data_IF_997574848847
#
_entry.id   IF_997574848847
#
_cell.length_a   1.000
_cell.length_b   1.000
_cell.length_c   1.000
_cell.angle_alpha   90.00
_cell.angle_beta   90.00
_cell.angle_gamma   90.00
#
_symmetry.space_group_name_H-M   'P 1'
#
loop_
_entity.id
_entity.type
_entity.pdbx_description
1 polymer ?
#
# COMPACT_ATOMS: atom_id res chain seq x y z
N UNK A 1 -20.59 -1.11 10.45
CA UNK A 1 -20.95 -2.04 10.00
C UNK A 1 -20.26 -1.12 8.37
N UNK A 2 -19.50 -1.90 8.00
CA UNK A 2 -18.47 -1.25 6.66
C UNK A 2 -18.91 -0.73 5.50
N UNK A 3 -18.86 0.09 5.11
CA UNK A 3 -19.57 0.81 3.97
C UNK A 3 -18.26 1.20 2.98
N UNK A 4 -18.45 0.75 1.46
CA UNK A 4 -17.66 1.17 0.71
C UNK A 4 -18.06 2.35 0.37
N UNK A 5 -17.26 3.14 0.75
CA UNK A 5 -16.99 4.66 -0.21
C UNK A 5 -16.70 4.93 -1.08
N UNK A 6 -16.56 6.33 -1.72
CA UNK A 6 -16.14 6.63 -2.90
C UNK A 6 -14.93 6.69 -2.68
N UNK A 7 -14.17 6.92 -1.60
CA UNK A 7 -12.61 6.73 -1.00
C UNK A 7 -11.77 5.10 -1.68
N UNK A 8 -12.91 4.47 -2.12
CA UNK A 8 -12.72 2.83 -2.53
C UNK A 8 -12.67 2.84 -3.67
N UNK A 9 -12.96 3.63 -4.81
CA UNK A 9 -13.72 3.46 -5.74
C UNK A 9 -12.25 3.47 -7.09
N UNK A 10 -12.03 2.98 -7.71
CA UNK A 10 -10.95 2.76 -8.48
C UNK A 10 -10.92 3.63 -9.86
N UNK A 11 -11.73 2.97 -10.19
CA UNK A 11 -13.15 3.26 -11.17
C UNK A 11 -12.84 2.40 -12.65
N UNK A 12 -12.40 1.16 -12.34
CA UNK A 12 -12.75 -0.27 -12.98
C UNK A 12 -13.60 -0.80 -12.94
N UNK A 13 -14.97 -1.06 -13.26
CA UNK A 13 -16.29 -1.54 -12.83
C UNK A 13 -16.30 -2.97 -12.34
N UNK A 14 -15.64 -3.80 -12.76
CA UNK A 14 -15.20 -4.84 -12.73
C UNK A 14 -14.47 -5.51 -11.06
N UNK A 15 -13.70 -4.30 -10.92
CA UNK A 15 -12.46 -4.34 -9.79
C UNK A 15 -13.40 -3.90 -8.29
N UNK A 16 -14.29 -2.57 -9.14
CA UNK A 16 -15.03 -2.07 -7.67
C UNK A 16 -16.34 -2.67 -7.43
N UNK A 17 -16.60 -3.77 -8.17
CA UNK A 17 -18.12 -4.58 -8.07
C UNK A 17 -17.20 -5.69 -6.81
N UNK A 18 -16.20 -6.24 -7.34
CA UNK A 18 -15.39 -7.12 -6.10
C UNK A 18 -14.66 -6.85 -5.10
N UNK A 19 -14.45 -5.73 -5.05
CA UNK A 19 -14.36 -4.49 -4.01
C UNK A 19 -15.32 -4.22 -2.95
N UNK A 20 -17.06 -4.03 -3.50
CA UNK A 20 -17.93 -4.32 -2.92
C UNK A 20 -18.33 -5.94 -1.88
N UNK A 21 -17.83 -6.31 -2.72
CA UNK A 21 -18.28 -7.68 -2.50
C UNK A 21 -17.54 -8.20 -1.37
N UNK A 22 -16.48 -7.75 -1.12
CA UNK A 22 -15.17 -7.38 0.11
C UNK A 22 -16.08 -7.17 1.00
N UNK A 23 -16.53 -6.40 1.18
CA UNK A 23 -17.53 -5.09 2.19
C UNK A 23 -18.84 -5.60 2.63
N UNK A 24 -19.19 -6.65 1.85
CA UNK A 24 -20.31 -7.53 2.10
C UNK A 24 -19.77 -8.66 2.71
N UNK A 25 -18.61 -9.67 2.64
CA UNK A 25 -17.95 -10.70 3.23
C UNK A 25 -17.69 -9.90 4.93
N UNK A 26 -17.01 -8.96 5.03
CA UNK A 26 -16.88 -8.06 6.22
C UNK A 26 -18.08 -8.21 7.10
N UNK A 27 -18.80 -7.67 6.22
CA UNK A 27 -20.35 -7.68 7.24
C UNK A 27 -20.74 -8.53 7.58
N UNK A 28 -21.18 -9.57 6.95
CA UNK A 28 -20.90 -11.16 7.43
C UNK A 28 -20.53 -11.40 8.86
N UNK A 29 -19.01 -11.24 8.24
CA UNK A 29 -18.46 -11.31 9.92
C UNK A 29 -18.35 -10.28 10.92
N UNK A 30 -18.56 -9.55 10.77
CA UNK A 30 -18.81 -8.27 12.12
C UNK A 30 -20.53 -8.64 12.81
N UNK A 31 -21.51 -9.68 11.68
CA UNK A 31 -22.86 -9.91 12.10
C UNK A 31 -22.74 -10.90 12.91
N UNK A 32 -21.93 -12.11 12.64
CA UNK A 32 -21.67 -13.04 13.24
C UNK A 32 -21.26 -12.73 14.82
N UNK A 33 -20.08 -11.50 14.91
CA UNK A 33 -19.68 -11.22 16.32
C UNK A 33 -21.14 -10.81 16.62
N UNK A 34 -21.85 -9.98 16.47
CA UNK A 34 -22.35 -9.18 17.03
C UNK A 34 -24.33 -9.86 17.68
N UNK A 35 -24.18 -11.71 16.61
CA UNK A 35 -24.67 -11.80 17.06
C UNK A 35 -24.19 -13.35 17.77
N UNK A 36 -23.40 -13.18 18.63
CA UNK A 36 -22.72 -14.23 19.35
C UNK A 36 -23.77 -14.68 21.13
N UNK A 37 -25.08 -14.65 20.52
CA UNK A 37 -25.99 -15.60 21.62
C UNK A 37 -26.47 -16.76 21.18
N UNK A 38 -26.07 -16.96 19.81
CA UNK A 38 -26.65 -17.82 19.11
C UNK A 38 -25.68 -19.14 18.66
N UNK A 39 -25.90 -19.93 18.34
CA UNK A 39 -25.41 -21.32 18.23
C UNK A 39 -23.74 -21.88 18.32
N UNK A 40 -22.90 -22.40 18.09
CA UNK A 40 -21.87 -23.42 17.56
C UNK A 40 -22.12 -22.86 16.24
N UNK A 41 -21.31 -21.53 15.79
CA UNK A 41 -20.74 -20.68 14.77
C UNK A 41 -19.84 -21.81 13.40
N UNK A 42 -19.60 -22.66 14.11
CA UNK A 42 -18.42 -23.46 12.89
C UNK A 42 -19.00 -23.35 11.84
N UNK A 43 -20.00 -23.85 11.12
CA UNK A 43 -20.31 -24.40 9.74
C UNK A 43 -20.30 -22.56 9.08
N UNK A 44 -20.65 -21.25 9.65
CA UNK A 44 -21.11 -20.22 9.04
C UNK A 44 -19.41 -19.51 9.08
N UNK A 45 -18.44 -19.90 10.21
CA UNK A 45 -17.39 -19.13 10.06
C UNK A 45 -16.62 -19.81 9.22
N UNK A 46 -16.91 -21.27 8.69
CA UNK A 46 -15.93 -22.24 8.06
C UNK A 46 -16.12 -22.10 6.09
N UNK A 47 -17.72 -21.01 5.80
CA UNK A 47 -18.23 -20.68 5.52
C UNK A 47 -17.77 -19.30 4.60
N UNK A 48 -17.14 -18.65 5.73
CA UNK A 48 -17.11 -17.24 5.59
C UNK A 48 -15.40 -17.47 4.97
N UNK A 49 -14.98 -18.41 5.59
CA UNK A 49 -13.50 -18.69 5.49
C UNK A 49 -13.12 -19.09 3.84
N UNK A 50 -14.08 -20.10 3.11
CA UNK A 50 -13.86 -20.45 2.37
C UNK A 50 -14.57 -19.26 1.01
N UNK A 51 -15.51 -18.47 1.18
CA UNK A 51 -16.20 -17.63 0.25
C UNK A 51 -14.55 -16.36 0.38
N UNK A 52 -14.59 -15.96 1.28
CA UNK A 52 -12.93 -15.08 1.38
C UNK A 52 -11.67 -15.82 0.74
N UNK A 53 -11.45 -16.73 0.68
CA UNK A 53 -10.33 -17.44 -0.09
C UNK A 53 -10.81 -16.83 -1.71
N UNK A 54 -11.72 -17.73 -1.90
CA UNK A 54 -12.16 -17.98 -3.08
C UNK A 54 -12.55 -16.17 -3.82
N UNK A 55 -12.93 -15.66 -3.17
CA UNK A 55 -12.49 -14.29 -3.49
C UNK A 55 -11.38 -13.36 -3.44
N UNK A 56 -10.69 -13.75 -2.88
CA UNK A 56 -9.04 -13.20 -2.98
C UNK A 56 -8.52 -14.10 -3.61
N UNK A 57 -8.57 -15.47 -4.35
CA UNK A 57 -8.07 -15.84 -5.59
C UNK A 57 -8.35 -14.89 -6.77
N UNK A 58 -9.70 -15.30 -7.01
CA UNK A 58 -10.54 -14.48 -8.14
C UNK A 58 -10.28 -13.08 -8.33
N UNK A 59 -10.10 -11.95 -7.04
CA UNK A 59 -10.04 -10.50 -7.19
C UNK A 59 -9.12 -10.45 -7.72
N UNK A 60 -7.42 -10.65 -6.66
CA UNK A 60 -6.35 -10.44 -7.38
C UNK A 60 -5.81 -10.79 -8.88
N UNK A 61 -6.47 -12.20 -9.03
CA UNK A 61 -5.96 -12.54 -10.30
C UNK A 61 -6.95 -11.43 -11.41
N UNK A 62 -7.96 -11.04 -11.63
CA UNK A 62 -8.51 -10.05 -12.45
C UNK A 62 -7.55 -8.78 -11.83
N UNK A 63 -7.66 -8.82 -11.12
CA UNK A 63 -6.70 -7.15 -10.35
C UNK A 63 -5.29 -7.39 -11.45
N UNK A 64 -4.56 -8.29 -10.86
CA UNK A 64 -3.01 -8.57 -11.75
C UNK A 64 -3.30 -8.70 -13.47
N UNK A 65 -4.20 -9.33 -13.70
CA UNK A 65 -4.02 -9.52 -15.34
C UNK A 65 -4.72 -8.16 -15.68
N UNK A 66 -5.54 -7.00 -14.72
CA UNK A 66 -5.83 -5.62 -15.36
C UNK A 66 -4.64 -5.19 -15.42
N UNK A 67 -3.69 -5.29 -14.27
CA UNK A 67 -2.52 -4.47 -14.32
C UNK A 67 -1.50 -4.43 -15.16
N UNK A 68 -1.38 -6.51 -15.72
CA UNK A 68 -0.56 -6.81 -16.82
C UNK A 68 -0.79 -6.00 -17.77
N UNK A 69 -2.07 -5.67 -18.16
CA UNK A 69 -2.95 -5.45 -19.87
C UNK A 69 -2.23 -4.23 -19.53
N UNK A 70 -2.73 -3.15 -18.77
CA UNK A 70 -2.22 -1.66 -18.84
C UNK A 70 -0.42 -1.53 -18.57
N UNK A 71 0.12 -2.41 -18.36
CA UNK A 71 1.93 -2.44 -17.81
C UNK A 71 1.80 -1.39 -16.59
N UNK A 72 1.23 -1.63 -15.62
CA UNK A 72 1.10 -0.90 -14.19
C UNK A 72 2.28 -1.29 -13.42
N UNK A 73 3.16 -0.06 -12.88
CA UNK A 73 4.74 -0.01 -12.38
C UNK A 73 4.13 -1.06 -10.78
N UNK A 74 2.95 -0.89 -10.77
CA UNK A 74 2.92 -1.24 -9.12
C UNK A 74 2.36 -3.31 -8.93
N UNK A 75 2.77 -3.60 -10.29
CA UNK A 75 2.10 -4.82 -10.76
C UNK A 75 2.80 -5.41 -9.86
N UNK A 76 4.42 -6.07 -9.33
CA UNK A 76 5.18 -7.02 -9.17
C UNK A 76 5.29 -6.48 -7.26
N UNK A 77 4.62 -5.19 -6.87
CA UNK A 77 4.78 -5.34 -5.51
C UNK A 77 2.98 -5.47 -5.28
N UNK A 78 2.25 -5.37 -5.69
CA UNK A 78 0.79 -5.65 -5.69
C UNK A 78 0.79 -7.52 -5.25
N UNK A 79 1.28 -7.84 -6.59
CA UNK A 79 1.65 -8.89 -6.27
C UNK A 79 1.94 -10.20 -4.92
N UNK A 80 2.92 -9.46 -4.30
CA UNK A 80 3.75 -9.89 -3.18
C UNK A 80 2.71 -9.29 -2.19
N UNK A 81 2.24 -7.93 -2.27
CA UNK A 81 0.86 -7.96 -1.13
C UNK A 81 -0.13 -8.65 -1.25
N UNK A 82 -0.86 -9.37 -2.33
CA UNK A 82 -1.65 -10.42 -2.73
C UNK A 82 -1.22 -11.86 -2.02
N UNK A 83 0.16 -12.04 -2.37
CA UNK A 83 0.61 -13.69 -1.98
C UNK A 83 0.69 -13.49 -0.10
N UNK A 84 1.00 -12.79 0.37
CA UNK A 84 1.33 -12.60 1.94
C UNK A 84 -0.31 -12.33 2.53
N UNK A 85 -1.40 -11.93 1.76
CA UNK A 85 -2.84 -12.10 1.63
C UNK A 85 -3.68 -13.33 1.97
N UNK A 86 -2.95 -14.02 0.35
CA UNK A 86 -3.22 -15.26 0.67
C UNK A 86 -2.85 -16.42 1.34
N UNK A 87 -1.52 -16.55 2.27
CA UNK A 87 -0.57 -16.85 2.95
C UNK A 87 -1.46 -16.94 4.35
N UNK A 88 -1.86 -15.30 4.43
CA UNK A 88 -2.57 -15.29 5.79
C UNK A 88 -3.59 -16.26 6.39
N UNK A 89 -4.85 -16.19 5.10
CA UNK A 89 -5.89 -16.34 5.15
C UNK A 89 -5.41 -18.42 4.72
N UNK A 90 -4.97 -18.46 4.17
CA UNK A 90 -4.75 -19.94 4.45
C UNK A 90 -4.16 -20.69 5.62
N UNK A 91 -3.54 -19.49 6.46
CA UNK A 91 -2.97 -19.84 7.66
C UNK A 91 -4.28 -20.49 8.50
N UNK A 92 -4.85 -19.05 8.43
CA UNK A 92 -6.46 -19.39 9.40
C UNK A 92 -7.49 -20.41 9.40
N UNK A 93 -7.18 -21.50 7.90
CA UNK A 93 -7.91 -22.44 7.72
C UNK A 93 -7.30 -23.81 8.35
N UNK A 94 -6.40 -23.64 8.42
CA UNK A 94 -5.43 -24.88 9.67
C UNK A 94 -5.58 -24.74 10.82
N UNK A 95 -6.54 -23.52 11.62
CA UNK A 95 -6.88 -23.01 12.98
C UNK A 95 -7.39 -24.06 13.81
N UNK A 96 -7.34 -24.81 14.61
CA UNK A 96 -8.35 -25.49 15.34
C UNK A 96 -9.35 -24.37 15.80
N UNK A 97 -10.89 -24.51 14.97
CA UNK A 97 -12.14 -23.99 15.46
C UNK A 97 -13.01 -24.78 15.91
N UNK A 98 -12.78 -26.30 16.47
CA UNK A 98 -13.79 -27.33 17.34
C UNK A 98 -14.75 -26.32 18.70
N UNK A 99 -14.11 -25.71 19.35
CA UNK A 99 -14.51 -24.61 20.56
C UNK A 99 -14.92 -23.37 20.24
N UNK A 100 -16.29 -22.85 20.58
CA UNK A 100 -16.89 -21.89 20.88
C UNK A 100 -15.37 -20.60 20.81
N UNK A 101 -14.77 -20.98 22.02
CA UNK A 101 -14.09 -19.72 22.44
C UNK A 101 -13.08 -19.19 21.21
N UNK A 102 -12.37 -20.52 20.38
CA UNK A 102 -11.18 -20.92 19.49
C UNK A 102 -12.13 -20.04 17.98
N UNK A 103 -13.15 -20.32 17.59
CA UNK A 103 -14.09 -19.58 16.51
C UNK A 103 -14.44 -18.19 16.71
N UNK A 104 -14.70 -17.60 18.38
CA UNK A 104 -14.70 -16.35 18.44
C UNK A 104 -13.40 -15.47 18.21
N UNK A 105 -12.41 -16.06 18.68
CA UNK A 105 -10.96 -15.64 18.48
C UNK A 105 -10.62 -15.66 16.92
N UNK A 106 -10.74 -16.36 16.24
CA UNK A 106 -10.52 -16.89 14.48
C UNK A 106 -10.93 -15.89 13.79
N UNK A 107 -12.41 -15.49 13.95
CA UNK A 107 -13.62 -14.35 14.07
C UNK A 107 -13.01 -13.55 14.34
N UNK A 108 -12.46 -12.78 15.45
CA UNK A 108 -12.30 -11.57 15.71
C UNK A 108 -10.62 -11.17 15.11
N UNK A 109 -10.06 -12.15 14.97
CA UNK A 109 -8.40 -11.95 14.53
C UNK A 109 -8.61 -11.59 12.98
N UNK A 110 -9.56 -12.45 12.11
CA UNK A 110 -9.61 -12.47 11.22
C UNK A 110 -10.26 -11.11 10.49
N UNK A 111 -11.43 -10.58 11.23
CA UNK A 111 -12.39 -9.31 10.75
C UNK A 111 -10.80 -8.16 11.05
N UNK A 112 -10.29 -8.01 11.81
CA UNK A 112 -9.50 -6.82 12.88
C UNK A 112 -8.65 -6.85 11.33
N UNK A 113 -7.73 -8.43 10.57
CA UNK A 113 -6.75 -8.25 9.46
C UNK A 113 -7.35 -7.75 8.33
N UNK A 114 -8.39 -8.36 8.16
CA UNK A 114 -8.97 -7.56 7.01
C UNK A 114 -9.67 -6.15 7.02
N UNK A 115 -10.01 -5.52 8.17
CA UNK A 115 -10.10 -3.81 8.13
C UNK A 115 -8.84 -3.84 8.14
N UNK A 116 -7.93 -4.00 8.38
CA UNK A 116 -6.11 -2.97 8.31
C UNK A 116 -6.10 -3.69 6.69
N UNK A 117 -5.96 -4.32 6.12
CA UNK A 117 -5.41 -4.95 5.11
C UNK A 117 -6.60 -4.14 3.61
N UNK A 118 -7.86 -4.07 3.70
CA UNK A 118 -8.61 -3.29 2.83
C UNK A 118 -8.21 -1.85 3.17
N UNK A 119 -8.40 -1.28 4.36
CA UNK A 119 -7.94 -0.17 4.20
C UNK A 119 -6.50 0.34 3.75
N UNK A 120 -5.20 -0.80 4.21
CA UNK A 120 -4.46 -0.32 3.71
C UNK A 120 -4.20 -0.46 2.10
N UNK A 121 -4.63 -1.99 1.48
CA UNK A 121 -4.58 -1.94 0.48
C UNK A 121 -5.22 -1.52 -0.58
N UNK A 122 -6.52 -1.33 -0.47
CA UNK A 122 -7.23 -0.98 -1.24
C UNK A 122 -7.08 0.80 -1.41
N UNK A 123 -6.76 1.25 -0.58
CA UNK A 123 -6.97 3.09 -0.69
C UNK A 123 -5.66 3.50 -0.39
N UNK A 124 -4.71 2.43 -0.68
CA UNK A 124 -2.89 2.91 -0.67
C UNK A 124 -2.23 2.35 -1.78
N UNK A 125 -2.95 1.48 -2.54
CA UNK A 125 -2.69 0.70 -3.32
C UNK A 125 -3.42 0.76 -4.79
N UNK A 126 -4.78 -0.07 -4.87
CA UNK A 126 -5.47 -0.49 -5.80
C UNK A 126 -6.04 1.21 -6.52
N UNK A 127 -6.15 2.19 -5.25
CA UNK A 127 -6.79 3.67 -6.15
C UNK A 127 -5.75 4.16 -7.14
N UNK A 128 -4.23 3.51 -7.11
CA UNK A 128 -3.28 3.96 -8.00
C UNK A 128 -3.13 3.13 -9.21
N UNK A 129 -4.23 1.66 -9.61
CA UNK A 129 -3.87 1.20 -10.17
C UNK A 129 -4.32 1.77 -11.58
N UNK A 130 -3.40 1.99 -13.15
CA UNK A 130 -3.89 2.62 -13.82
C UNK A 130 -3.68 4.61 -14.05
N UNK A 131 -3.18 4.74 -12.76
CA UNK A 131 -2.99 6.34 -12.54
C UNK A 131 -1.37 6.46 -13.28
N UNK A 132 -0.42 5.47 -13.30
CA UNK A 132 0.70 5.33 -13.37
C UNK A 132 0.79 5.49 -14.62
N UNK A 133 1.85 6.23 -15.23
CA UNK A 133 2.50 5.92 -16.77
C UNK A 133 2.54 4.45 -16.71
N UNK A 134 3.10 4.05 -17.66
CA UNK A 134 3.79 2.46 -18.24
C UNK A 134 5.26 2.27 -17.46
N UNK A 135 5.32 1.38 -17.32
CA UNK A 135 7.29 1.23 -16.85
C UNK A 135 7.99 1.66 -17.40
N UNK A 136 7.99 1.71 -18.74
CA UNK A 136 8.98 1.85 -19.84
C UNK A 136 8.84 3.35 -20.15
N UNK A 137 7.83 4.58 -19.61
CA UNK A 137 8.22 5.69 -19.86
C UNK A 137 8.65 6.64 -19.01
N UNK A 138 8.90 6.14 -18.07
CA UNK A 138 9.48 6.92 -16.30
C UNK A 138 10.88 6.54 -16.73
N UNK A 139 11.40 5.47 -17.27
CA UNK A 139 12.86 4.76 -17.07
C UNK A 139 13.81 5.70 -17.98
N UNK A 140 12.60 5.85 -19.27
CA UNK A 140 13.67 6.82 -20.14
C UNK A 140 13.76 8.17 -20.30
N UNK A 141 13.58 8.83 -18.97
CA UNK A 141 13.84 10.22 -18.35
C UNK A 141 15.56 10.09 -17.83
N UNK A 142 16.60 10.57 -18.81
CA UNK A 142 18.44 10.35 -18.11
C UNK A 142 18.64 10.45 -16.91
N UNK A 143 17.36 11.26 -16.25
CA UNK A 143 17.70 10.65 -14.23
C UNK A 143 16.10 10.58 -13.59
N UNK A 144 15.63 9.63 -13.38
CA UNK A 144 14.51 9.52 -12.51
C UNK A 144 14.17 10.34 -11.98
N UNK A 145 15.26 10.60 -11.00
CA UNK A 145 15.77 11.03 -9.19
C UNK A 145 15.56 12.78 -9.36
N UNK A 146 16.09 12.89 -10.44
CA UNK A 146 15.98 14.81 -10.54
C UNK A 146 14.34 15.25 -10.26
N UNK A 147 14.53 16.53 -9.74
CA UNK A 147 13.21 17.12 -8.82
C UNK A 147 13.52 18.29 -10.34
N UNK A 148 12.36 18.26 -11.07
CA UNK A 148 11.97 18.82 -11.62
C UNK A 148 10.55 19.85 -11.40
N UNK A 149 10.77 21.19 -12.22
CA UNK A 149 9.54 22.32 -12.17
C UNK A 149 8.07 21.79 -12.20
N UNK A 150 7.90 20.44 -12.82
CA UNK A 150 6.54 20.00 -12.83
C UNK A 150 6.31 19.39 -11.39
N UNK A 151 7.54 19.08 -10.42
CA UNK A 151 6.77 18.85 -8.86
C UNK A 151 6.71 19.61 -7.99
N UNK A 152 6.95 21.60 -8.71
CA UNK A 152 6.78 22.23 -7.34
C UNK A 152 5.44 22.24 -7.23
N UNK A 153 4.98 22.27 -5.95
CA UNK A 153 3.38 22.83 -5.39
C UNK A 153 3.28 24.28 -5.34
N UNK A 154 4.34 25.08 -5.15
CA UNK A 154 4.55 26.23 -5.14
C UNK A 154 4.70 26.49 -3.82
N UNK A 155 4.58 25.94 -2.36
CA UNK A 155 4.15 25.97 -1.37
C UNK A 155 5.86 26.01 -0.96
N UNK A 156 6.71 26.78 -0.71
CA UNK A 156 8.61 26.58 -0.58
C UNK A 156 8.81 25.52 0.18
N UNK A 157 8.21 25.89 1.38
CA UNK A 157 8.96 24.58 2.53
C UNK A 157 8.98 22.95 2.11
N UNK A 158 7.49 22.83 1.53
CA UNK A 158 6.78 21.31 0.86
C UNK A 158 8.10 21.14 -0.69
N UNK A 159 8.36 22.25 -1.52
CA UNK A 159 8.76 21.64 -2.49
C UNK A 159 10.61 21.62 -1.82
N UNK A 160 11.09 22.17 -1.04
CA UNK A 160 12.44 22.41 -0.47
C UNK A 160 12.84 20.85 0.48
N UNK A 161 11.62 20.17 0.66
CA UNK A 161 11.53 18.78 1.63
C UNK A 161 11.06 18.15 0.29
N UNK A 162 10.85 17.92 -0.51
CA UNK A 162 10.38 17.23 -1.82
C UNK A 162 11.95 17.34 -2.60
N UNK A 163 12.79 18.69 -2.90
CA UNK A 163 14.11 18.49 -3.22
C UNK A 163 14.71 17.44 -2.65
N UNK A 164 14.39 17.18 -1.51
CA UNK A 164 15.86 16.56 -0.31
C UNK A 164 15.09 15.49 -0.42
N UNK A 165 14.11 14.67 -0.66
CA UNK A 165 13.52 13.45 -0.99
C UNK A 165 14.11 12.61 -1.92
N UNK A 166 14.24 13.74 -3.36
CA UNK A 166 14.78 13.16 -4.52
C UNK A 166 16.10 13.16 -4.25
N UNK A 167 16.27 14.16 -3.32
CA UNK A 167 18.50 13.69 -3.64
C UNK A 167 18.36 12.07 -2.97
N UNK A 168 17.82 12.14 -1.55
CA UNK A 168 18.16 10.73 -0.94
C UNK A 168 17.75 9.31 -1.60
N UNK A 169 16.72 9.79 -2.36
CA UNK A 169 15.78 8.61 -3.15
C UNK A 169 17.31 8.48 -4.70
N UNK A 170 17.88 9.10 -5.13
CA UNK A 170 19.11 9.25 -6.07
C UNK A 170 20.23 8.92 -5.40
N UNK A 171 20.46 8.78 -3.93
CA UNK A 171 21.40 7.93 -3.19
C UNK A 171 21.67 6.99 -3.17
N UNK A 172 20.62 6.00 -3.58
CA UNK A 172 20.44 4.94 -2.84
C UNK A 172 20.15 4.36 -4.59
N UNK A 173 19.68 5.27 -5.65
CA UNK A 173 19.11 4.11 -6.98
C UNK A 173 20.86 4.38 -7.53
N UNK A 174 21.92 5.76 -7.13
CA UNK A 174 23.14 5.25 -7.58
C UNK A 174 24.18 4.33 -7.58
N UNK A 175 23.49 3.78 -6.32
CA UNK A 175 24.09 2.20 -6.13
C UNK A 175 23.65 0.88 -6.54
N UNK A 176 22.37 1.17 -6.70
CA UNK A 176 21.61 0.13 -7.90
C UNK A 176 22.25 -0.07 -9.07
N UNK A 177 22.30 1.40 -9.69
CA UNK A 177 22.67 1.37 -11.16
C UNK A 177 24.35 1.00 -11.07
N UNK A 178 25.20 0.81 -9.79
CA UNK A 178 26.44 0.32 -9.97
C UNK A 178 26.71 -1.30 -9.49
N UNK A 179 24.81 -2.01 -9.73
CA UNK A 179 24.87 -2.82 -9.12
C UNK A 179 25.40 -3.39 -7.83
N UNK A 180 24.53 -3.71 -6.77
CA UNK A 180 24.69 -3.83 -5.47
C UNK A 180 24.59 -5.30 -5.17
N UNK A 181 25.60 -5.78 -3.97
CA UNK A 181 25.28 -6.82 -3.67
C UNK A 181 25.29 -7.21 -1.87
N UNK A 182 25.13 -8.15 -1.29
CA UNK A 182 25.38 -8.24 -0.15
C UNK A 182 26.23 -7.14 0.39
N UNK A 183 27.59 -7.21 -0.10
CA UNK A 183 28.68 -5.84 0.88
C UNK A 183 28.34 -4.44 0.71
N UNK A 184 27.21 -4.13 0.33
CA UNK A 184 26.31 -3.37 0.00
C UNK A 184 25.29 -3.07 0.82
N UNK A 185 24.32 -3.74 1.80
CA UNK A 185 23.27 -3.84 2.42
C UNK A 185 23.44 -3.01 3.72
N UNK A 186 24.31 -3.22 4.61
CA UNK A 186 24.93 -2.12 5.66
C UNK A 186 24.59 -0.39 5.23
N UNK A 187 24.97 -0.14 4.21
CA UNK A 187 24.96 1.01 3.11
C UNK A 187 23.44 1.81 2.57
N UNK A 188 22.97 0.73 2.09
CA UNK A 188 21.76 0.83 1.72
C UNK A 188 20.57 0.86 2.89
N UNK A 189 20.52 0.34 4.01
CA UNK A 189 19.94 0.36 5.37
C UNK A 189 20.51 1.57 5.65
N UNK A 190 21.14 2.17 5.66
CA UNK A 190 21.95 3.01 6.16
C UNK A 190 20.88 4.35 5.30
N UNK A 191 20.84 4.26 4.05
CA UNK A 191 20.42 5.40 3.30
C UNK A 191 19.21 4.96 3.41
N UNK A 192 18.43 4.12 3.70
CA UNK A 192 16.98 3.80 3.79
C UNK A 192 16.47 4.25 5.22
N UNK A 193 16.73 4.21 6.38
CA UNK A 193 16.67 4.76 7.24
C UNK A 193 16.69 6.38 7.27
N UNK A 194 17.05 7.07 6.51
CA UNK A 194 17.60 8.40 6.22
C UNK A 194 16.09 9.00 5.40
N UNK A 195 15.85 8.24 4.51
CA UNK A 195 15.18 8.38 3.52
C UNK A 195 13.53 8.32 4.93
N UNK A 196 13.26 7.32 5.62
CA UNK A 196 12.13 7.01 6.37
C UNK A 196 11.88 8.25 6.85
N UNK A 197 12.96 8.26 7.54
CA UNK A 197 13.30 9.49 8.93
C UNK A 197 13.07 10.96 8.55
N UNK A 198 13.44 10.88 7.02
CA UNK A 198 12.74 12.32 6.38
C UNK A 198 11.41 12.78 5.59
N UNK A 199 11.43 11.22 5.22
CA UNK A 199 9.79 11.23 4.91
C UNK A 199 8.99 11.51 6.55
N UNK A 200 9.71 11.06 7.30
CA UNK A 200 8.32 11.43 8.63
C UNK A 200 8.11 12.99 8.39
N UNK A 201 9.24 13.15 8.64
CA UNK A 201 9.51 14.92 8.97
C UNK A 201 8.68 15.78 8.18
N UNK A 202 9.12 15.22 6.54
CA UNK A 202 8.48 15.59 5.45
C UNK A 202 6.45 15.71 5.40
N UNK A 203 5.63 14.45 5.96
CA UNK A 203 4.79 14.35 6.17
C UNK A 203 4.20 14.88 7.46
N UNK A 204 5.06 15.36 8.03
CA UNK A 204 4.28 15.93 9.76
C UNK A 204 4.31 17.17 9.30
N UNK A 205 4.85 18.45 8.18
CA UNK A 205 5.52 19.65 8.11
C UNK A 205 4.01 19.84 7.21
N UNK A 206 3.87 19.11 6.06
CA UNK A 206 2.82 19.08 4.99
C UNK A 206 1.66 18.73 5.96
N UNK A 207 1.35 17.98 6.79
CA UNK A 207 -0.20 17.68 7.85
C UNK A 207 -0.37 19.31 8.37
N UNK A 208 0.73 19.68 9.33
CA UNK A 208 0.66 20.84 9.89
C UNK A 208 0.56 21.92 9.18
N UNK A 209 1.15 22.28 7.57
CA UNK A 209 0.38 23.38 6.70
C UNK A 209 -1.22 23.08 6.13
N UNK A 210 -1.43 21.53 6.36
CA UNK A 210 -2.76 21.55 5.54
C UNK A 210 -3.85 21.71 6.93
N UNK A 211 -3.28 21.36 8.03
CA UNK A 211 -4.02 21.56 9.89
C UNK A 211 -4.23 23.11 9.73
N UNK A 212 -3.43 23.80 9.08
CA UNK A 212 -3.53 25.01 9.72
C UNK A 212 -4.39 25.65 8.55
N UNK A 213 -4.57 25.62 7.22
CA UNK A 213 -5.72 25.88 6.45
C UNK A 213 -6.92 25.36 5.88
N UNK A 214 -7.06 24.35 6.91
CA UNK A 214 -8.53 23.16 7.05
C UNK A 214 -8.86 22.94 5.91
N UNK A 215 -7.45 22.31 5.37
CA UNK A 215 -7.38 21.16 4.16
C UNK A 215 -8.83 20.35 3.94
N UNK A 216 -9.70 20.19 3.78
CA UNK A 216 -10.44 19.33 3.55
C UNK A 216 -9.91 17.48 3.07
N UNK A 217 -8.47 18.07 2.83
CA UNK A 217 -7.95 16.41 2.01
C UNK A 217 -7.12 16.03 2.85
N UNK A 218 -7.34 16.52 4.37
CA UNK A 218 -6.14 16.16 5.20
C UNK A 218 -6.36 14.54 5.54
N UNK A 219 -8.08 14.31 5.76
CA UNK A 219 -7.86 13.21 6.56
C UNK A 219 -7.41 11.90 5.66
N UNK A 220 -7.70 11.86 4.52
CA UNK A 220 -7.16 10.85 3.35
C UNK A 220 -5.86 10.78 3.13
N UNK A 221 -5.25 12.00 3.27
CA UNK A 221 -3.86 12.43 2.66
C UNK A 221 -3.02 11.80 3.84
N UNK A 222 -3.28 11.74 4.83
CA UNK A 222 -2.79 11.34 6.38
C UNK A 222 -2.35 10.01 6.13
N UNK A 223 -3.26 9.54 5.62
CA UNK A 223 -3.49 7.93 5.75
C UNK A 223 -2.44 7.12 4.65
N UNK A 224 -2.59 7.90 3.60
CA UNK A 224 -1.29 7.39 2.41
C UNK A 224 0.00 7.29 3.15
N UNK A 225 0.11 8.41 3.80
CA UNK A 225 1.16 8.81 4.52
C UNK A 225 1.41 7.78 5.27
N UNK A 226 0.83 7.83 6.42
CA UNK A 226 0.71 6.37 7.33
C UNK A 226 1.26 4.76 6.69
N UNK A 227 0.49 4.81 5.36
CA UNK A 227 0.51 3.44 4.48
C UNK A 227 2.40 3.67 3.87
N UNK A 228 2.77 4.41 3.55
CA UNK A 228 3.94 4.90 3.20
C UNK A 228 5.15 4.84 4.08
N UNK A 229 4.79 5.19 5.28
CA UNK A 229 5.75 5.10 6.07
C UNK A 229 6.12 3.60 6.84
N UNK A 230 4.60 3.25 6.83
CA UNK A 230 4.98 1.88 6.96
C UNK A 230 5.40 0.47 6.40
N UNK A 231 5.18 0.95 5.18
CA UNK A 231 6.01 -0.09 3.68
C UNK A 231 7.63 0.78 3.92
N UNK A 232 8.00 1.72 4.16
CA UNK A 232 9.27 2.04 4.45
C UNK A 232 10.23 1.65 5.30
N UNK A 233 8.85 1.30 7.17
CA UNK A 233 9.37 0.50 8.02
C UNK A 233 9.67 -1.23 7.79
N UNK A 234 8.60 -1.22 7.29
CA UNK A 234 8.93 -2.96 6.84
C UNK A 234 10.14 -3.59 5.85
N UNK A 235 10.61 -2.64 5.33
CA UNK A 235 12.13 -3.11 4.87
C UNK A 235 13.16 -3.59 5.52
N UNK A 236 13.72 -4.50 5.46
CA UNK A 236 14.79 -5.31 6.28
C UNK A 236 15.87 -5.80 5.66
N UNK A 237 16.88 -5.97 6.39
CA UNK A 237 17.90 -6.43 5.77
C UNK A 237 17.85 -7.99 5.15
N UNK A 238 17.44 -9.00 5.88
CA UNK A 238 16.89 -10.48 5.43
C UNK A 238 16.16 -10.19 4.06
N UNK A 239 14.90 -9.02 4.04
CA UNK A 239 14.64 -9.03 2.52
C UNK A 239 15.48 -8.53 1.27
N UNK A 240 16.40 -8.01 1.52
CA UNK A 240 17.47 -7.80 0.58
C UNK A 240 18.26 -8.32 0.49
N UNK A 241 18.83 -9.59 0.97
CA UNK A 241 19.86 -10.50 1.06
C UNK A 241 19.76 -11.41 0.22
N UNK A 242 18.37 -11.78 -0.07
CA UNK A 242 18.40 -13.00 -1.08
C UNK A 242 18.36 -12.39 -2.12
N UNK A 243 18.28 -11.32 -3.36
CA UNK A 243 18.53 -11.05 -4.07
C UNK A 243 18.93 -9.18 -4.41
N UNK A 244 19.83 -9.08 -3.53
CA UNK A 244 19.61 -7.67 -3.53
C UNK A 244 19.43 -6.41 -4.47
N UNK A 245 19.88 -6.39 -5.71
CA UNK A 245 20.02 -5.77 -6.91
C UNK A 245 18.24 -5.50 -7.82
N UNK A 246 17.30 -7.26 -7.85
CA UNK A 246 16.06 -7.33 -7.87
C UNK A 246 15.24 -6.80 -7.33
N UNK A 247 15.64 -6.98 -5.92
CA UNK A 247 14.65 -6.58 -4.36
C UNK A 247 14.95 -4.71 -5.02
N UNK A 248 15.88 -4.24 -4.59
CA UNK A 248 16.72 -3.11 -4.62
C UNK A 248 16.29 -2.27 -5.87
N UNK A 249 15.95 -2.79 -7.36
CA UNK A 249 15.70 -2.17 -8.72
C UNK A 249 14.15 -1.62 -8.20
N UNK A 250 12.77 -3.03 -7.91
CA UNK A 250 12.00 -3.03 -7.33
C UNK A 250 11.53 -2.06 -6.71
N UNK A 251 12.31 -1.70 -5.68
CA UNK A 251 12.13 -0.51 -4.97
C UNK A 251 12.38 0.83 -5.10
N UNK A 252 13.25 1.00 -5.25
CA UNK A 252 13.61 2.81 -6.39
C UNK A 252 11.97 2.36 -7.19
N UNK A 253 11.36 1.80 -7.98
CA UNK A 253 10.64 1.70 -9.04
C UNK A 253 9.54 2.30 -8.32
N UNK A 254 9.16 1.67 -6.77
CA UNK A 254 7.89 1.84 -5.74
C UNK A 254 8.18 3.55 -5.44
N UNK A 255 9.41 3.90 -4.83
CA UNK A 255 9.50 5.00 -4.31
C UNK A 255 9.67 5.85 -5.16
N UNK A 256 10.34 6.04 -6.12
CA UNK A 256 10.56 7.09 -6.89
C UNK A 256 8.63 7.29 -7.55
N UNK A 257 8.16 5.84 -8.21
CA UNK A 257 6.73 6.43 -8.56
C UNK A 257 6.01 7.00 -7.72
N UNK A 258 5.56 6.08 -6.24
CA UNK A 258 4.77 6.35 -5.42
C UNK A 258 5.08 8.27 -5.22
N UNK A 259 6.60 8.69 -4.41
CA UNK A 259 6.83 10.10 -4.02
C UNK A 259 6.40 10.86 -5.55
N UNK A 260 6.81 10.94 -7.19
CA UNK A 260 6.17 11.28 -8.07
C UNK A 260 4.81 11.70 -8.13
N UNK A 261 4.05 10.69 -7.76
CA UNK A 261 2.74 10.79 -8.22
C UNK A 261 1.72 11.44 -6.65
N UNK A 262 1.91 11.44 -5.60
CA UNK A 262 1.84 11.65 -4.71
C UNK A 262 2.15 13.24 -4.32
N UNK A 263 3.16 13.68 -5.35
CA UNK A 263 3.43 15.55 -5.48
C UNK A 263 2.06 15.84 -6.87
N UNK A 264 2.20 15.22 -7.85
CA UNK A 264 1.61 15.55 -9.12
C UNK A 264 -0.04 15.12 -8.37
N UNK A 265 -0.37 14.40 -7.59
CA UNK A 265 -1.91 14.46 -8.10
C UNK A 265 -2.61 14.49 -6.78
N UNK A 266 -1.84 14.76 -5.65
CA UNK A 266 -2.09 14.85 -3.86
C UNK A 266 -1.57 16.46 -3.60
N UNK A 267 0.06 16.56 -3.42
CA UNK A 267 0.29 17.20 -3.01
C UNK A 267 0.09 19.01 -3.49
N UNK A 268 0.18 18.82 -5.06
CA UNK A 268 0.07 20.37 -5.91
C UNK A 268 -1.83 20.45 -6.04
N UNK A 269 -2.47 19.69 -5.30
CA UNK A 269 -3.62 20.11 -4.96
C UNK A 269 -4.12 21.02 -3.51
N UNK A 270 -2.87 20.99 -2.91
CA UNK A 270 -2.92 21.69 -1.29
C UNK A 270 -2.67 23.08 -2.46
N UNK A 271 -3.95 23.77 -1.08
CA UNK A 271 -4.13 25.28 -1.99
C UNK A 271 -3.00 26.34 -1.14
N UNK A 272 -2.36 27.41 -1.88
CA UNK A 272 -1.51 28.44 -0.99
C UNK A 272 -2.37 28.99 0.07
N UNK A 273 -1.81 29.48 1.17
CA UNK A 273 -2.24 30.03 1.94
C UNK A 273 -2.43 31.64 1.77
#
# INVERSE_FOLDING_TARGET
MFEFTDDCIIGIEQLDDEHRYLFELLNKGMDMVQNNYLSDQYEDLRNLMMELEDYAERHFADEEAYMEQIRDPELILQRSQHMIFREKIRGWSFENIDDEKNQQRVLEELLNFLAKWLYHHIIASDTMIGKLPPLEEWMLKENPCEFTEEYRTGIELVDKEHEELFRIIDEVNQLVREQVDKSDIPRIMEILHQLEKYTRFHFQDEEEYMESIQYDGLTAQKRAHAAFIEKLAGITAEKIEEKPQEYMESLIEFLLGWLIQHILHVDKKIPLK
#
